data_IF_704212622898
#
_entry.id   IF_704212622898
#
_cell.length_a   1.000
_cell.length_b   1.000
_cell.length_c   1.000
_cell.angle_alpha   90.00
_cell.angle_beta   90.00
_cell.angle_gamma   90.00
#
_symmetry.space_group_name_H-M   'P 1'
#
loop_
_entity.id
_entity.type
_entity.pdbx_description
1 polymer ?
#
# COMPACT_ATOMS: atom_id res chain seq x y z
N UNK A 1 17.23 -74.09 -19.75
CA UNK A 1 16.88 -72.53 -20.67
C UNK A 1 16.22 -72.34 -19.11
N UNK A 2 16.49 -70.64 -18.61
CA UNK A 2 16.10 -70.10 -17.98
C UNK A 2 14.43 -69.64 -18.10
N UNK A 3 13.78 -69.49 -17.22
CA UNK A 3 13.83 -68.17 -15.95
C UNK A 3 12.63 -68.19 -15.01
N UNK A 4 12.90 -68.12 -13.69
CA UNK A 4 12.77 -66.77 -12.79
C UNK A 4 11.62 -65.68 -12.88
N UNK A 5 10.75 -66.25 -11.84
CA UNK A 5 10.05 -65.09 -12.42
C UNK A 5 8.64 -64.83 -10.45
N UNK A 6 10.01 -64.84 -9.60
CA UNK A 6 10.01 -64.60 -8.22
C UNK A 6 9.77 -62.69 -8.22
N UNK A 7 8.10 -62.94 -8.11
CA UNK A 7 7.50 -61.59 -7.75
C UNK A 7 7.87 -60.95 -6.41
N UNK A 8 9.21 -60.55 -5.89
CA UNK A 8 9.36 -60.32 -4.65
C UNK A 8 8.29 -58.38 -4.63
N UNK A 9 7.09 -58.23 -4.08
CA UNK A 9 6.48 -57.08 -3.89
C UNK A 9 7.84 -56.93 -2.65
N UNK A 10 8.81 -55.61 -3.48
CA UNK A 10 9.69 -55.14 -2.50
C UNK A 10 8.55 -53.36 -1.85
N UNK A 11 8.12 -53.80 -0.93
CA UNK A 11 7.28 -53.04 -0.07
C UNK A 11 8.72 -51.46 -0.06
N UNK A 12 8.04 -50.55 -0.62
CA UNK A 12 8.95 -49.13 -0.51
C UNK A 12 8.84 -48.87 0.87
N UNK A 13 9.88 -49.36 1.70
CA UNK A 13 9.98 -49.02 3.15
C UNK A 13 10.61 -47.24 3.06
N UNK A 14 8.92 -46.11 3.35
CA UNK A 14 9.20 -44.68 3.01
C UNK A 14 10.49 -44.29 4.04
N UNK A 15 10.89 -44.12 4.05
CA UNK A 15 12.74 -43.17 4.80
C UNK A 15 11.55 -42.11 5.11
N UNK A 16 11.15 -42.34 6.70
CA UNK A 16 10.35 -41.47 7.14
C UNK A 16 11.65 -40.53 7.74
N UNK A 17 11.69 -39.37 7.00
CA UNK A 17 12.47 -38.16 7.71
C UNK A 17 11.39 -37.64 8.26
N UNK A 18 12.43 -37.78 9.62
CA UNK A 18 12.11 -37.05 10.81
C UNK A 18 13.03 -35.94 11.18
N UNK A 19 12.08 -34.72 11.04
CA UNK A 19 13.13 -33.30 11.43
C UNK A 19 12.39 -33.41 12.91
N UNK A 20 14.09 -33.61 13.09
CA UNK A 20 14.42 -33.09 14.81
C UNK A 20 13.74 -31.80 15.54
N UNK A 21 12.50 -32.14 16.21
CA UNK A 21 12.23 -30.91 16.98
C UNK A 21 13.08 -30.28 17.24
N UNK A 22 13.45 -28.86 17.33
CA UNK A 22 14.47 -27.88 17.46
C UNK A 22 14.47 -27.45 18.77
N UNK A 23 13.06 -27.80 19.72
CA UNK A 23 12.93 -27.31 20.74
C UNK A 23 13.56 -27.03 21.99
N UNK A 24 15.09 -27.35 21.99
CA UNK A 24 15.83 -27.89 23.24
C UNK A 24 16.92 -27.23 23.08
N UNK A 25 17.75 -26.56 21.64
CA UNK A 25 19.29 -26.03 21.52
C UNK A 25 18.96 -24.48 21.40
N UNK A 26 17.70 -24.36 21.73
CA UNK A 26 17.55 -22.52 21.13
C UNK A 26 17.84 -21.70 22.61
N UNK A 27 17.86 -22.10 23.83
CA UNK A 27 18.03 -21.21 25.24
C UNK A 27 19.38 -21.46 25.75
N UNK A 28 20.69 -21.62 24.71
CA UNK A 28 21.73 -21.57 25.40
C UNK A 28 22.92 -21.23 24.67
N UNK A 29 22.37 -20.38 24.14
CA UNK A 29 23.40 -19.33 23.22
C UNK A 29 23.50 -18.09 23.74
N UNK A 30 24.08 -18.12 25.16
CA UNK A 30 23.71 -16.65 25.76
C UNK A 30 25.40 -17.22 26.63
N UNK A 31 26.52 -16.87 25.66
CA UNK A 31 27.66 -16.67 26.04
C UNK A 31 28.40 -15.78 25.33
N UNK A 32 28.02 -14.27 26.01
CA UNK A 32 29.36 -13.53 26.12
C UNK A 32 30.83 -13.00 24.81
N UNK A 33 29.88 -12.73 23.79
CA UNK A 33 31.20 -11.72 23.07
C UNK A 33 31.65 -10.36 23.67
N UNK A 34 32.45 -10.57 24.75
CA UNK A 34 33.42 -9.74 24.63
C UNK A 34 33.90 -8.93 23.24
N UNK A 35 34.06 -7.56 22.73
CA UNK A 35 34.14 -6.90 22.02
C UNK A 35 35.95 -7.20 21.09
N UNK A 36 36.11 -8.42 21.05
CA UNK A 36 36.86 -8.95 20.01
C UNK A 36 36.71 -8.29 18.54
N UNK A 37 37.07 -7.06 18.19
CA UNK A 37 37.28 -6.39 16.89
C UNK A 37 38.25 -7.48 16.32
N UNK A 38 37.61 -8.46 16.02
CA UNK A 38 38.38 -9.15 14.49
C UNK A 38 38.40 -8.74 13.28
N UNK A 39 39.52 -7.73 12.52
CA UNK A 39 39.31 -7.01 11.43
C UNK A 39 38.39 -7.75 10.54
N UNK A 40 37.23 -8.21 10.06
CA UNK A 40 36.78 -8.80 9.00
C UNK A 40 37.42 -8.08 7.83
N UNK A 41 38.22 -9.00 6.88
CA UNK A 41 39.48 -8.48 5.99
C UNK A 41 37.85 -9.03 4.68
N UNK A 42 37.46 -7.70 4.53
CA UNK A 42 35.91 -8.01 3.47
C UNK A 42 37.05 -7.82 2.25
N UNK A 43 36.94 -9.29 1.32
CA UNK A 43 36.99 -9.60 0.45
C UNK A 43 36.37 -8.98 -0.75
N UNK A 44 37.00 -8.13 -1.77
CA UNK A 44 36.65 -6.99 -2.71
C UNK A 44 36.01 -8.44 -3.56
N UNK A 45 34.21 -8.19 -3.63
CA UNK A 45 33.43 -9.21 -4.43
C UNK A 45 33.93 -8.77 -6.19
N UNK A 46 34.69 -9.67 -6.55
CA UNK A 46 34.51 -9.73 -7.96
C UNK A 46 33.32 -9.01 -8.69
N UNK A 47 33.26 -8.00 -10.03
CA UNK A 47 32.45 -7.32 -10.91
C UNK A 47 31.40 -8.29 -10.91
N UNK A 48 31.49 -9.24 -10.79
CA UNK A 48 30.20 -10.56 -11.35
C UNK A 48 29.31 -10.70 -10.10
N UNK A 49 30.05 -10.38 -8.88
CA UNK A 49 29.28 -11.10 -8.27
C UNK A 49 28.18 -9.99 -7.18
N UNK A 50 29.39 -8.70 -7.50
CA UNK A 50 28.86 -7.47 -7.12
C UNK A 50 27.17 -7.68 -8.30
N UNK A 51 27.00 -7.14 -9.59
CA UNK A 51 26.28 -7.86 -10.36
C UNK A 51 24.69 -8.51 -9.98
N UNK A 52 25.13 -9.58 -9.75
CA UNK A 52 24.40 -10.86 -9.03
C UNK A 52 23.67 -10.77 -7.87
N UNK A 53 24.54 -10.02 -7.00
CA UNK A 53 23.89 -9.43 -5.48
C UNK A 53 22.55 -8.30 -5.74
N UNK A 54 23.26 -7.44 -6.94
CA UNK A 54 22.29 -6.32 -6.88
C UNK A 54 21.28 -6.94 -7.75
N UNK A 55 20.92 -7.50 -8.53
CA UNK A 55 19.77 -8.23 -9.11
C UNK A 55 19.12 -9.01 -8.64
N UNK A 56 19.52 -9.98 -7.55
CA UNK A 56 19.13 -10.76 -6.74
C UNK A 56 18.01 -9.53 -5.48
N UNK A 57 18.86 -8.39 -5.39
CA UNK A 57 18.51 -8.03 -4.07
C UNK A 57 17.32 -6.85 -4.50
N UNK A 58 17.39 -6.39 -5.97
CA UNK A 58 16.97 -6.06 -6.94
C UNK A 58 14.95 -7.16 -6.68
N UNK A 59 15.55 -8.13 -7.05
CA UNK A 59 14.38 -9.02 -7.55
C UNK A 59 13.45 -9.68 -5.86
N UNK A 60 14.30 -9.37 -5.07
CA UNK A 60 13.76 -9.58 -3.20
C UNK A 60 13.09 -8.12 -3.08
N UNK A 61 13.65 -7.04 -3.30
CA UNK A 61 12.05 -5.84 -3.18
C UNK A 61 11.02 -5.83 -3.68
N UNK A 62 11.39 -6.18 -5.37
CA UNK A 62 9.94 -6.46 -5.91
C UNK A 62 9.09 -7.55 -5.33
N UNK A 63 9.26 -8.29 -4.67
CA UNK A 63 8.64 -9.49 -4.26
C UNK A 63 7.96 -9.37 -2.34
N UNK A 64 8.98 -8.09 -2.26
CA UNK A 64 8.50 -7.84 -1.34
C UNK A 64 7.57 -6.51 -1.20
N UNK A 65 7.08 -5.77 -1.97
CA UNK A 65 6.44 -4.69 -2.47
C UNK A 65 5.42 -5.50 -3.36
N UNK A 66 4.89 -6.64 -4.20
CA UNK A 66 3.85 -6.85 -4.40
C UNK A 66 3.23 -8.07 -3.49
N UNK A 67 4.25 -8.65 -2.00
CA UNK A 67 3.45 -8.78 -1.26
C UNK A 67 3.24 -7.67 -0.22
N UNK A 68 3.39 -6.67 0.09
CA UNK A 68 3.04 -5.47 0.71
C UNK A 68 1.56 -5.27 -0.25
N UNK A 69 1.58 -4.94 -1.01
CA UNK A 69 0.50 -4.73 -2.08
C UNK A 69 -0.72 -5.43 -1.63
N UNK A 70 -0.16 -6.79 -1.61
CA UNK A 70 -1.54 -7.43 -1.40
C UNK A 70 -2.28 -7.54 0.01
N UNK A 71 -2.02 -7.77 0.78
CA UNK A 71 -1.55 -7.02 1.95
C UNK A 71 -2.16 -6.04 2.18
N UNK A 72 -1.79 -4.45 1.87
CA UNK A 72 -2.73 -3.55 2.11
C UNK A 72 -4.04 -3.62 1.99
N UNK A 73 -4.44 -2.74 3.51
CA UNK A 73 -5.80 -2.69 3.33
C UNK A 73 -6.15 -1.34 2.74
N UNK A 74 -7.15 -1.21 1.73
CA UNK A 74 -7.64 -0.25 0.96
C UNK A 74 -9.01 0.06 1.10
N UNK A 75 -9.54 1.13 1.17
CA UNK A 75 -10.96 1.38 1.12
C UNK A 75 -11.33 0.54 0.19
N UNK A 76 -12.81 -0.11 0.33
CA UNK A 76 -14.07 -0.90 -0.92
C UNK A 76 -14.44 0.63 -2.06
N UNK A 77 -15.11 1.65 -0.89
CA UNK A 77 -16.35 2.27 -2.30
C UNK A 77 -15.17 3.82 -2.48
N UNK A 78 -15.37 3.70 -3.53
CA UNK A 78 -15.07 4.81 -4.71
C UNK A 78 -14.78 5.99 -3.98
N UNK A 79 -15.95 6.31 -3.30
CA UNK A 79 -15.74 8.15 -2.53
C UNK A 79 -14.80 8.02 -1.63
N UNK A 80 -14.50 6.93 -0.93
CA UNK A 80 -13.46 6.80 0.43
C UNK A 80 -11.92 6.66 -0.58
N UNK A 81 -11.99 6.18 -1.16
CA UNK A 81 -10.67 5.91 -2.16
C UNK A 81 -10.13 7.34 -2.87
N UNK A 82 -11.21 8.07 -3.69
CA UNK A 82 -11.05 9.19 -3.93
C UNK A 82 -10.15 10.21 -2.41
N UNK A 83 -10.80 10.22 -1.79
CA UNK A 83 -10.62 11.02 -0.41
C UNK A 83 -9.43 10.51 0.19
N UNK A 84 -9.20 9.29 0.22
CA UNK A 84 -7.83 9.01 0.48
C UNK A 84 -6.53 9.15 -0.54
N UNK A 85 -6.86 9.55 -1.25
CA UNK A 85 -5.92 10.45 -2.72
C UNK A 85 -6.09 11.88 -2.51
N UNK A 86 -6.61 12.49 -1.96
CA UNK A 86 -6.47 13.84 -1.76
C UNK A 86 -5.82 14.01 -0.59
N UNK A 87 -6.35 13.07 0.67
CA UNK A 87 -5.40 13.10 2.14
C UNK A 87 -3.89 13.11 1.55
N UNK A 88 -3.53 12.33 0.53
CA UNK A 88 -2.02 11.85 0.13
C UNK A 88 -1.57 13.34 -1.29
N UNK A 89 -2.51 14.25 -1.33
CA UNK A 89 -2.40 15.19 -2.48
C UNK A 89 -1.75 14.69 -3.48
N UNK A 90 -2.75 13.37 -3.98
CA UNK A 90 -2.32 12.88 -5.13
C UNK A 90 -3.76 12.86 -6.22
N UNK A 91 -3.27 13.14 -7.94
CA UNK A 91 -4.79 12.99 -8.15
C UNK A 91 -5.55 12.06 -7.76
N UNK A 92 -6.94 12.21 -7.74
CA UNK A 92 -7.97 11.44 -7.41
C UNK A 92 -8.24 10.53 -8.74
N UNK A 93 -8.46 10.56 -9.63
CA UNK A 93 -9.01 9.86 -10.74
C UNK A 93 -8.45 10.42 -11.83
N UNK A 94 -7.78 9.57 -12.57
CA UNK A 94 -6.77 9.77 -13.90
C UNK A 94 -7.91 9.62 -15.12
N UNK A 95 -7.36 10.46 -16.38
CA UNK A 95 -8.30 9.86 -17.72
C UNK A 95 -8.40 8.65 -18.04
N UNK A 96 -9.52 7.96 -18.20
CA UNK A 96 -10.50 6.64 -18.48
C UNK A 96 -10.49 5.67 -17.12
N UNK A 97 -9.55 6.03 -16.30
CA UNK A 97 -9.48 5.30 -15.08
C UNK A 97 -11.26 4.61 -14.57
N UNK A 98 -10.89 3.80 -14.12
CA UNK A 98 -12.66 2.75 -13.59
C UNK A 98 -12.40 2.50 -12.46
N UNK A 99 -13.20 2.66 -11.45
CA UNK A 99 -13.40 2.71 -10.23
C UNK A 99 -12.54 1.15 -9.41
N UNK A 100 -12.41 0.13 -10.15
CA UNK A 100 -10.88 -1.30 -10.02
C UNK A 100 -9.76 -0.51 -9.94
N UNK A 101 -9.34 0.36 -11.51
CA UNK A 101 -8.38 0.33 -11.35
C UNK A 101 -7.70 1.85 -10.51
N UNK A 102 -8.48 2.59 -10.25
CA UNK A 102 -8.40 3.39 -9.09
C UNK A 102 -7.77 3.05 -7.57
N UNK A 103 -8.29 1.86 -7.54
CA UNK A 103 -8.41 1.04 -6.08
C UNK A 103 -6.70 0.27 -6.40
N UNK A 104 -6.61 -0.34 -7.16
CA UNK A 104 -5.70 -1.13 -7.50
C UNK A 104 -4.34 -0.17 -7.67
N UNK A 105 -4.79 1.70 -8.40
CA UNK A 105 -3.55 2.10 -7.97
C UNK A 105 -3.32 3.16 -6.53
N UNK A 106 -4.80 2.86 -5.49
CA UNK A 106 -4.18 3.71 -4.44
C UNK A 106 -3.56 2.37 -3.64
N UNK A 107 -3.48 1.10 -3.78
CA UNK A 107 -3.21 -0.38 -3.48
C UNK A 107 -1.24 -0.04 -3.72
N UNK A 108 -1.40 0.36 -4.75
CA UNK A 108 -0.09 0.44 -5.33
C UNK A 108 1.01 1.55 -4.85
N UNK A 109 0.28 2.57 -4.74
CA UNK A 109 1.09 3.61 -3.69
C UNK A 109 0.96 3.97 -2.59
N UNK A 110 -0.23 3.52 -2.07
CA UNK A 110 0.28 3.02 -0.06
C UNK A 110 1.06 2.32 -0.22
N UNK A 111 1.38 0.80 -0.87
CA UNK A 111 2.61 0.11 -0.17
C UNK A 111 3.75 0.64 -0.77
N UNK A 112 3.98 1.84 -1.71
CA UNK A 112 5.00 2.11 -2.12
C UNK A 112 5.37 2.80 -1.17
N UNK A 113 4.73 3.99 -0.66
CA UNK A 113 5.07 4.70 0.55
C UNK A 113 5.07 4.25 1.87
N UNK A 114 4.87 3.22 2.01
CA UNK A 114 4.92 2.28 3.03
C UNK A 114 6.38 1.81 3.29
N UNK A 115 6.40 1.49 1.90
CA UNK A 115 8.53 0.96 1.87
C UNK A 115 9.48 1.94 1.91
N UNK A 116 9.17 3.14 1.81
CA UNK A 116 9.50 4.47 1.69
C UNK A 116 9.77 5.22 3.47
N UNK A 117 8.54 4.42 4.12
CA UNK A 117 8.59 4.87 5.84
C UNK A 117 8.17 6.24 5.94
N UNK A 118 7.14 7.10 4.71
CA UNK A 118 6.76 8.04 4.11
C UNK A 118 4.99 8.21 4.87
N UNK A 119 4.94 7.02 5.67
CA UNK A 119 3.33 6.78 5.87
C UNK A 119 3.35 6.11 7.15
N UNK A 120 2.77 6.02 8.20
CA UNK A 120 2.90 4.94 9.43
C UNK A 120 1.87 3.88 8.50
N UNK A 121 1.87 2.98 9.25
CA UNK A 121 0.90 1.85 8.75
C UNK A 121 -0.24 2.11 9.18
N UNK A 122 -0.89 2.89 8.31
CA UNK A 122 -2.63 3.55 8.43
C UNK A 122 -3.73 2.44 8.36
N UNK A 123 -4.12 2.40 10.06
CA UNK A 123 -5.51 1.69 10.22
C UNK A 123 -6.48 2.01 9.30
N UNK A 124 -7.35 1.89 8.67
CA UNK A 124 -8.49 2.79 7.97
C UNK A 124 -9.46 2.88 9.21
N UNK A 125 -9.80 2.92 9.82
CA UNK A 125 -9.92 3.01 11.15
C UNK A 125 -10.42 3.91 11.37
N UNK A 126 -9.15 4.76 11.63
CA UNK A 126 -8.64 6.12 12.25
C UNK A 126 -9.43 7.11 11.42
N UNK A 127 -9.16 7.17 10.06
CA UNK A 127 -9.47 8.12 8.91
C UNK A 127 -11.03 8.44 8.92
N UNK A 128 -12.04 7.07 9.31
CA UNK A 128 -13.00 7.38 9.33
C UNK A 128 -14.01 8.07 10.23
N UNK A 129 -13.39 7.94 11.59
CA UNK A 129 -13.51 9.02 12.39
C UNK A 129 -13.51 10.02 12.33
N UNK A 130 -11.85 10.56 11.84
CA UNK A 130 -11.75 12.15 11.48
C UNK A 130 -12.63 12.79 10.43
N UNK A 131 -13.24 11.83 9.08
CA UNK A 131 -14.06 12.56 8.28
C UNK A 131 -15.29 13.27 8.94
N UNK A 132 -16.15 12.06 9.94
CA UNK A 132 -17.40 12.05 10.51
C UNK A 132 -16.93 14.06 11.59
N UNK A 133 -15.87 13.32 12.23
CA UNK A 133 -15.43 14.99 12.77
C UNK A 133 -15.46 16.45 11.76
N UNK A 134 -14.87 16.22 10.13
CA UNK A 134 -14.68 17.68 10.00
C UNK A 134 -16.33 18.02 9.55
N UNK A 135 -17.44 17.13 8.40
CA UNK A 135 -18.59 17.68 8.24
C UNK A 135 -19.55 17.68 9.20
N UNK A 136 -19.28 17.36 10.34
CA UNK A 136 -20.10 18.05 11.49
C UNK A 136 -19.88 19.39 11.86
N UNK A 137 -18.48 19.79 11.30
CA UNK A 137 -18.26 21.39 12.26
C UNK A 137 -18.39 22.61 10.62
N UNK A 138 -18.51 22.09 9.64
CA UNK A 138 -18.75 23.04 8.21
C UNK A 138 -20.57 23.24 8.13
N UNK A 139 -20.90 23.45 9.49
CA UNK A 139 -22.19 24.23 9.26
C UNK A 139 -21.97 25.34 7.99
N UNK A 140 -22.47 25.12 6.36
CA UNK A 140 -22.90 26.00 5.33
C UNK A 140 -23.21 27.04 5.85
N UNK A 141 -22.76 28.31 6.46
CA UNK A 141 -22.93 29.33 7.09
C UNK A 141 -23.15 30.27 5.63
N UNK A 142 -24.57 31.13 5.49
CA UNK A 142 -24.81 31.70 4.82
C UNK A 142 -24.01 33.05 4.50
N UNK A 143 -23.28 33.21 3.54
CA UNK A 143 -22.14 34.18 3.77
C UNK A 143 -22.74 34.95 2.28
N UNK A 144 -23.00 36.77 2.33
CA UNK A 144 -23.36 37.75 1.96
C UNK A 144 -22.13 38.57 1.55
N UNK A 145 -21.50 38.54 0.31
CA UNK A 145 -20.55 39.45 -0.16
C UNK A 145 -21.50 40.57 -0.83
N UNK A 146 -21.09 41.72 -0.66
CA UNK A 146 -21.74 43.02 -1.09
C UNK A 146 -20.97 42.91 -2.75
N UNK A 147 -22.37 43.17 -3.55
CA UNK A 147 -21.96 43.44 -4.77
C UNK A 147 -21.29 44.70 -5.43
N UNK A 148 -20.69 44.74 -6.65
CA UNK A 148 -20.08 45.93 -7.52
C UNK A 148 -21.42 46.92 -7.62
N UNK A 149 -21.54 48.22 -7.63
CA UNK A 149 -22.34 49.25 -8.47
C UNK A 149 -22.66 49.03 -9.55
N UNK A 150 -21.85 48.54 -10.98
CA UNK A 150 -22.08 47.70 -11.74
C UNK A 150 -23.52 46.78 -11.80
N UNK A 151 -23.17 45.78 -10.69
CA UNK A 151 -24.00 44.54 -10.61
C UNK A 151 -25.27 44.83 -10.02
N UNK A 152 -25.08 45.97 -9.34
CA UNK A 152 -26.31 46.55 -8.81
C UNK A 152 -27.34 47.52 -9.82
N UNK A 153 -26.24 48.29 -10.74
CA UNK A 153 -27.05 48.66 -11.88
C UNK A 153 -27.82 47.60 -12.87
N UNK A 154 -27.16 46.37 -13.13
CA UNK A 154 -27.47 45.65 -14.11
C UNK A 154 -28.80 44.72 -13.50
N UNK A 155 -28.65 44.86 -11.85
CA UNK A 155 -30.06 43.72 -11.00
C UNK A 155 -31.45 44.89 -11.57
N UNK A 156 -30.96 45.86 -11.54
CA UNK A 156 -32.04 47.22 -11.44
C UNK A 156 -32.90 46.81 -12.67
N UNK A 157 -31.94 47.01 -13.99
CA UNK A 157 -32.43 47.18 -15.40
C UNK A 157 -32.80 45.87 -15.33
N UNK A 158 -32.72 44.37 -15.08
CA UNK A 158 -33.76 43.32 -15.39
C UNK A 158 -35.10 43.43 -14.71
N UNK A 159 -34.75 43.72 -13.37
CA UNK A 159 -36.40 43.86 -12.53
C UNK A 159 -37.20 44.37 -13.49
N UNK A 160 -36.63 45.74 -14.11
CA UNK A 160 -37.69 46.71 -14.47
C UNK A 160 -38.42 45.35 -15.80
N UNK A 161 -37.68 45.26 -16.88
CA UNK A 161 -37.61 44.36 -17.52
C UNK A 161 -38.70 43.24 -17.25
N UNK A 162 -38.38 42.17 -16.25
CA UNK A 162 -38.71 41.27 -15.92
C UNK A 162 -40.25 41.57 -15.20
N UNK A 163 -40.50 42.40 -14.70
CA UNK A 163 -42.03 43.08 -14.19
C UNK A 163 -42.96 43.37 -14.93
N UNK A 164 -42.36 44.21 -16.03
CA UNK A 164 -43.20 44.59 -17.24
C UNK A 164 -43.41 43.47 -18.09
N UNK A 165 -43.00 42.34 -18.25
CA UNK A 165 -43.24 40.77 -18.84
C UNK A 165 -44.18 40.04 -18.12
N UNK A 166 -43.86 40.10 -16.63
CA UNK A 166 -44.93 39.47 -16.09
C UNK A 166 -46.47 40.21 -15.68
N UNK A 167 -46.67 40.83 -15.84
CA UNK A 167 -47.88 41.78 -16.04
C UNK A 167 -48.19 41.63 -17.37
#
# INVERSE_FOLDING_TARGET
MADDDNVKDNAMQGTRLVFGSLDKSASEIQSTTDAVATKHETLELTRESKESKEKRDALMKQLELKRRTRTVAVPTTDADVKARFRELNMPATLFGEGPYERRERLKQETARLESLGALPPTNLLTSREKLLQEESGAQKQQFFTQGSEELLKARVHIIKDSFARAE
#
